data_IF_629989204874
#
_entry.id   IF_629989204874
#
_cell.length_a   1.000
_cell.length_b   1.000
_cell.length_c   1.000
_cell.angle_alpha   90.00
_cell.angle_beta   90.00
_cell.angle_gamma   90.00
#
_symmetry.space_group_name_H-M   'P 1'
#
loop_
_entity.id
_entity.type
_entity.pdbx_description
1 polymer ?
#
# COMPACT_ATOMS: atom_id res chain seq x y z
N UNK A 1 13.60 9.73 -15.21
CA UNK A 1 12.96 9.14 -14.82
C UNK A 1 13.69 7.97 -16.08
N UNK A 2 14.39 7.31 -15.68
CA UNK A 2 14.99 5.54 -16.35
C UNK A 2 13.79 5.10 -15.43
N UNK A 3 12.76 4.40 -15.81
CA UNK A 3 11.90 3.76 -15.41
C UNK A 3 12.83 2.52 -15.62
N UNK A 4 13.42 1.86 -14.30
CA UNK A 4 13.77 0.70 -13.80
C UNK A 4 12.51 -0.32 -13.02
N UNK A 5 11.93 -1.12 -14.46
CA UNK A 5 10.96 -2.26 -14.51
C UNK A 5 11.29 -3.00 -13.22
N UNK A 6 12.97 -3.30 -13.61
CA UNK A 6 13.74 -4.53 -12.71
C UNK A 6 13.75 -4.08 -10.99
N UNK A 7 13.70 -2.72 -11.06
CA UNK A 7 13.70 -2.23 -9.40
C UNK A 7 12.46 -2.70 -8.91
N UNK A 8 11.09 -2.45 -9.37
CA UNK A 8 9.70 -2.85 -8.90
C UNK A 8 9.40 -4.45 -8.46
N UNK A 9 9.81 -4.93 -9.43
CA UNK A 9 9.50 -6.52 -9.95
C UNK A 9 10.65 -6.45 -8.12
N UNK A 10 11.50 -6.93 -7.57
CA UNK A 10 12.71 -6.56 -6.67
C UNK A 10 12.25 -6.09 -5.17
N UNK A 11 11.66 -5.19 -5.66
CA UNK A 11 10.65 -4.66 -4.00
C UNK A 11 9.38 -5.37 -4.28
N UNK A 12 8.37 -5.53 -4.67
CA UNK A 12 7.35 -6.66 -5.06
C UNK A 12 7.96 -7.88 -4.18
N UNK A 13 8.96 -8.52 -4.47
CA UNK A 13 9.08 -9.76 -4.27
C UNK A 13 9.57 -9.41 -3.10
N UNK A 14 10.58 -8.63 -2.43
CA UNK A 14 10.96 -8.21 -1.11
C UNK A 14 9.51 -8.35 -0.04
N UNK A 15 9.05 -7.44 -0.77
CA UNK A 15 7.37 -6.62 0.36
C UNK A 15 6.88 -8.49 0.68
N UNK A 16 6.46 -9.02 -0.65
CA UNK A 16 5.54 -10.54 -0.29
C UNK A 16 6.35 -11.12 0.89
N UNK A 17 8.08 -11.67 0.54
CA UNK A 17 8.70 -12.65 1.39
C UNK A 17 9.08 -11.86 2.83
N UNK A 18 8.60 -10.82 3.27
CA UNK A 18 8.68 -10.22 4.85
C UNK A 18 7.44 -11.05 5.25
N UNK A 19 6.71 -10.91 4.63
CA UNK A 19 5.09 -11.04 5.45
C UNK A 19 4.40 -12.62 5.22
N UNK A 20 3.57 -12.71 6.37
CA UNK A 20 3.15 -13.99 7.01
C UNK A 20 1.75 -14.66 5.82
N UNK A 21 1.50 -15.45 5.74
CA UNK A 21 0.38 -15.67 5.02
C UNK A 21 -1.03 -15.27 5.05
N UNK A 22 -0.89 -14.54 6.16
CA UNK A 22 -2.52 -14.04 6.63
C UNK A 22 -2.79 -12.74 5.38
N UNK A 23 -0.76 -11.95 4.89
CA UNK A 23 -1.10 -10.65 4.35
C UNK A 23 -1.13 -11.46 2.45
N UNK A 24 -1.04 -12.50 2.24
CA UNK A 24 -1.20 -12.96 0.80
C UNK A 24 -2.69 -12.60 0.09
N UNK A 25 -3.50 -12.53 0.66
CA UNK A 25 -5.15 -12.10 0.02
C UNK A 25 -4.45 -10.32 -0.01
N UNK A 26 -3.98 -10.13 0.65
CA UNK A 26 -4.17 -8.63 0.61
C UNK A 26 -3.86 -8.06 -0.31
N UNK A 27 -3.00 -8.78 -1.07
CA UNK A 27 -2.15 -8.14 -2.52
C UNK A 27 -3.46 -7.60 -3.86
N UNK A 28 -4.38 -8.76 -3.86
CA UNK A 28 -5.21 -9.04 -4.86
C UNK A 28 -6.34 -7.55 -4.32
N UNK A 29 -6.35 -7.34 -3.01
CA UNK A 29 -7.44 -6.22 -2.44
C UNK A 29 -6.75 -4.74 -2.65
N UNK A 30 -5.07 -4.65 -2.72
CA UNK A 30 -4.68 -3.76 -3.10
C UNK A 30 -4.91 -3.46 -4.99
N UNK A 31 -4.63 -4.83 -5.76
CA UNK A 31 -4.70 -4.53 -6.53
C UNK A 31 -6.45 -3.95 -7.12
N UNK A 32 -7.48 -4.57 -6.72
CA UNK A 32 -8.56 -3.78 -6.38
C UNK A 32 -8.50 -2.41 -6.20
N UNK A 33 -8.39 -1.83 -4.60
CA UNK A 33 -8.41 -0.80 -4.64
C UNK A 33 -7.87 0.31 -5.38
N UNK A 34 -6.50 0.02 -5.97
CA UNK A 34 -6.01 1.11 -6.56
C UNK A 34 -6.85 1.66 -7.97
N UNK A 35 -7.77 0.71 -8.25
CA UNK A 35 -8.57 0.88 -9.69
C UNK A 35 -9.18 2.22 -9.12
N UNK A 36 -9.33 2.51 -7.44
CA UNK A 36 -10.29 3.75 -7.00
C UNK A 36 -9.22 5.11 -7.05
N UNK A 37 -8.30 4.40 -6.98
CA UNK A 37 -7.14 6.31 -6.91
C UNK A 37 -6.27 6.06 -5.72
N UNK A 38 -5.67 6.38 -5.32
CA UNK A 38 -4.26 6.91 -4.28
C UNK A 38 -4.78 6.92 -3.04
N UNK A 39 -5.94 8.06 -2.62
CA UNK A 39 -6.74 8.30 -1.70
C UNK A 39 -7.07 6.72 -0.69
N UNK A 40 -8.17 6.38 -2.40
CA UNK A 40 -8.80 5.17 -2.10
C UNK A 40 -7.36 3.85 -1.32
N UNK A 41 -6.56 3.89 -1.87
CA UNK A 41 -5.89 2.82 -1.52
C UNK A 41 -4.60 3.17 -0.45
N UNK A 42 -4.30 4.36 -0.01
CA UNK A 42 -4.09 4.70 1.50
C UNK A 42 -4.90 4.79 2.37
N UNK A 43 -6.32 5.29 2.65
CA UNK A 43 -7.28 5.43 3.38
C UNK A 43 -7.30 3.38 3.91
N UNK A 44 -7.24 2.67 3.47
CA UNK A 44 -7.28 1.57 3.44
C UNK A 44 -6.75 0.65 4.51
N UNK A 45 -5.20 1.20 4.92
CA UNK A 45 -4.15 1.13 5.97
C UNK A 45 -4.64 1.56 7.32
N UNK A 46 -5.09 2.90 7.25
CA UNK A 46 -6.14 3.51 8.05
C UNK A 46 -7.22 2.80 8.82
N UNK A 47 -7.94 2.23 7.79
CA UNK A 47 -8.99 1.26 7.84
C UNK A 47 -8.82 0.23 9.03
N UNK A 48 -7.70 -0.37 8.55
CA UNK A 48 -6.88 -1.69 9.07
C UNK A 48 -6.60 -1.39 10.69
N UNK A 49 -5.80 -0.15 10.71
CA UNK A 49 -5.63 0.75 11.70
C UNK A 49 -6.90 0.73 13.27
N UNK A 50 -8.22 1.13 12.28
CA UNK A 50 -9.28 1.31 12.98
C UNK A 50 -9.78 0.09 13.47
N UNK A 51 -9.87 -0.74 12.78
CA UNK A 51 -10.27 -2.11 13.23
C UNK A 51 -9.65 -2.96 14.16
N UNK A 52 -8.12 -2.27 14.28
CA UNK A 52 -6.99 -3.28 15.12
C UNK A 52 -7.58 -2.45 16.97
N UNK A 53 -7.48 -0.99 16.91
CA UNK A 53 -7.84 -0.50 18.09
C UNK A 53 -9.46 -0.78 18.60
N UNK A 54 -10.27 -1.15 17.73
CA UNK A 54 -11.52 -1.80 18.21
C UNK A 54 -11.69 -3.39 18.51
N UNK A 55 -10.66 -4.40 17.54
CA UNK A 55 -10.40 -5.27 18.09
C UNK A 55 -9.54 -5.38 19.63
N UNK A 56 -8.37 -4.50 20.13
CA UNK A 56 -7.67 -3.93 21.42
C UNK A 56 -8.94 -3.80 22.38
N UNK A 57 -9.59 -3.04 22.34
CA UNK A 57 -10.82 -3.14 23.19
C UNK A 57 -11.95 -4.17 23.27
N UNK A 58 -11.67 -4.84 22.43
CA UNK A 58 -12.76 -5.91 22.06
C UNK A 58 -12.24 -6.89 23.48
N UNK A 59 -10.83 -7.03 23.92
CA UNK A 59 -10.00 -7.72 24.06
C UNK A 59 -9.63 -9.51 23.31
N UNK A 60 -9.66 -8.78 22.00
CA UNK A 60 -9.54 -10.11 21.29
C UNK A 60 -8.47 -10.22 20.41
N UNK A 61 -7.52 -10.20 21.10
CA UNK A 61 -5.25 -10.12 20.71
C UNK A 61 -5.28 -10.31 19.52
N UNK A 62 -5.43 -11.72 18.65
CA UNK A 62 -5.08 -12.40 17.63
C UNK A 62 -5.88 -11.74 16.44
N UNK A 63 -6.92 -11.11 16.79
CA UNK A 63 -7.92 -10.38 15.64
C UNK A 63 -7.06 -8.84 15.30
N UNK A 64 -6.97 -8.61 16.45
CA UNK A 64 -6.14 -6.74 16.70
C UNK A 64 -4.43 -7.15 15.97
N UNK A 65 -3.75 -8.55 16.01
CA UNK A 65 -2.76 -8.74 15.69
C UNK A 65 -2.64 -9.01 13.78
N UNK A 66 -3.73 -10.01 13.63
CA UNK A 66 -4.34 -9.68 12.42
C UNK A 66 -4.31 -8.44 11.28
N UNK A 67 -5.30 -7.92 11.91
CA UNK A 67 -5.11 -6.49 11.35
C UNK A 67 -3.83 -5.35 11.34
N UNK A 68 -3.49 -5.52 12.33
CA UNK A 68 -2.43 -4.45 12.65
C UNK A 68 -1.23 -5.17 11.46
N UNK A 69 -0.63 -5.86 11.42
CA UNK A 69 0.17 -7.07 10.26
C UNK A 69 -0.49 -6.34 8.56
N UNK A 70 -1.95 -6.36 8.57
CA UNK A 70 -2.39 -5.79 7.82
C UNK A 70 -1.95 -4.34 7.18
N UNK A 71 -2.26 -3.57 8.13
CA UNK A 71 -2.15 -2.01 8.20
C UNK A 71 -0.56 -2.03 7.85
N UNK A 72 0.06 -2.77 8.33
CA UNK A 72 1.48 -1.95 7.99
C UNK A 72 2.01 -2.72 6.98
N UNK A 73 1.61 -3.68 6.18
CA UNK A 73 1.58 -4.62 4.58
C UNK A 73 1.01 -3.28 3.97
N UNK A 74 -0.45 -2.84 3.97
CA UNK A 74 -0.37 -1.61 2.93
C UNK A 74 0.29 -0.24 3.24
N UNK A 75 0.73 0.18 4.70
CA UNK A 75 1.81 1.02 4.57
C UNK A 75 3.15 1.22 3.46
N UNK A 76 3.77 -0.35 4.33
CA UNK A 76 5.01 -0.58 3.06
C UNK A 76 4.50 -0.27 1.77
N UNK A 77 3.93 -0.93 1.34
CA UNK A 77 3.49 -0.88 0.06
C UNK A 77 3.54 0.90 -0.69
N UNK A 78 3.17 1.47 0.31
CA UNK A 78 2.82 2.77 0.24
C UNK A 78 4.19 3.43 0.14
N UNK A 79 4.96 3.31 1.37
CA UNK A 79 6.08 3.90 1.43
C UNK A 79 6.95 3.05 0.48
N UNK A 80 7.23 1.95 -0.31
CA UNK A 80 7.93 1.79 -1.66
C UNK A 80 7.75 2.51 -2.96
N UNK A 81 5.89 2.84 -3.19
CA UNK A 81 6.05 3.83 -4.01
C UNK A 81 6.49 5.37 -3.98
N UNK A 82 6.08 5.73 -2.44
CA UNK A 82 7.04 7.12 -2.08
C UNK A 82 8.37 7.30 -2.80
N UNK A 83 9.28 6.06 -1.77
CA UNK A 83 10.67 5.69 -3.04
C UNK A 83 10.68 6.09 -3.94
N UNK A 84 9.91 5.05 -4.45
CA UNK A 84 10.07 5.19 -6.27
C UNK A 84 9.51 6.40 -7.19
N UNK A 85 8.91 6.97 -6.31
CA UNK A 85 8.57 8.11 -7.12
C UNK A 85 8.98 9.45 -6.87
N UNK A 86 10.00 9.78 -5.72
CA UNK A 86 10.76 10.79 -4.62
C UNK A 86 11.07 11.42 -6.16
N UNK A 87 11.91 11.00 -6.79
CA UNK A 87 12.76 12.29 -7.51
C UNK A 87 11.52 13.03 -8.10
N UNK A 88 10.45 12.92 -8.65
CA UNK A 88 9.57 13.33 -9.73
C UNK A 88 8.27 14.00 -8.88
N UNK A 89 7.99 13.32 -7.86
CA UNK A 89 6.09 13.58 -6.91
C UNK A 89 6.69 13.37 -5.69
N UNK A 90 6.54 14.59 -5.22
CA UNK A 90 6.61 14.82 -3.72
C UNK A 90 4.95 14.10 -2.74
N UNK A 91 5.30 12.37 -2.55
CA UNK A 91 3.80 11.78 -2.00
C UNK A 91 4.08 12.44 -0.62
N UNK A 92 2.59 12.60 -0.30
CA UNK A 92 2.78 13.28 1.16
C UNK A 92 3.43 11.74 2.04
N UNK A 93 3.40 11.94 3.12
CA UNK A 93 3.90 10.86 4.29
C UNK A 93 3.33 11.14 5.72
N UNK A 94 1.76 11.33 5.56
CA UNK A 94 1.29 11.78 7.01
C UNK A 94 0.45 10.50 7.74
N UNK A 95 0.43 10.03 9.12
CA UNK A 95 0.03 9.47 9.86
C UNK A 95 -1.31 9.58 10.04
N UNK A 96 -1.79 10.79 9.24
CA UNK A 96 -3.13 11.23 9.61
C UNK A 96 -3.97 10.98 7.77
N UNK A 97 -4.90 10.45 8.00
CA UNK A 97 -5.67 10.37 6.83
C UNK A 97 -6.16 11.65 5.92
N UNK A 98 -6.52 12.06 7.02
CA UNK A 98 -7.66 13.50 6.31
C UNK A 98 -6.82 14.15 5.97
N UNK A 99 -5.63 14.67 6.43
CA UNK A 99 -4.06 15.61 5.36
C UNK A 99 -3.65 14.82 5.04
N UNK A 100 -3.86 13.52 4.93
CA UNK A 100 -3.34 12.86 3.11
C UNK A 100 -4.02 12.99 2.06
N UNK A 101 -5.07 12.64 2.51
CA UNK A 101 -5.93 12.92 1.27
C UNK A 101 -6.18 14.30 0.90
N UNK A 102 -5.95 15.23 1.67
CA UNK A 102 -5.73 16.42 1.55
C UNK A 102 -4.80 17.12 0.50
N UNK A 103 -3.73 16.59 0.87
CA UNK A 103 -2.47 16.76 0.16
C UNK A 103 -2.60 15.26 -1.07
N UNK A 104 -2.89 14.63 -1.31
CA UNK A 104 -3.01 13.85 -2.45
C UNK A 104 -4.01 14.76 -3.46
N UNK A 105 -5.13 15.19 -3.45
CA UNK A 105 -6.14 16.14 -3.75
C UNK A 105 -5.47 17.46 -4.22
N UNK A 106 -4.13 18.22 -3.82
CA UNK A 106 -3.41 19.08 -4.46
C UNK A 106 -2.08 18.65 -4.94
N UNK A 107 -2.23 17.39 -5.65
CA UNK A 107 -0.94 17.20 -6.83
C UNK A 107 -1.63 17.59 -7.91
N UNK A 108 -0.69 18.15 -8.68
CA UNK A 108 -1.50 17.75 -10.70
C UNK A 108 -1.81 16.51 -11.07
N UNK A 109 -2.70 16.44 -11.77
CA UNK A 109 -3.03 15.82 -12.30
C UNK A 109 -2.26 14.10 -13.10
N UNK A 110 -1.69 15.40 -13.75
CA UNK A 110 0.46 14.38 -14.54
C UNK A 110 1.32 13.53 -13.44
N UNK A 111 0.84 14.05 -11.98
CA UNK A 111 1.77 13.52 -11.16
C UNK A 111 0.71 12.28 -10.45
N UNK A 112 -0.41 12.68 -10.07
CA UNK A 112 -1.22 11.52 -9.77
C UNK A 112 -1.56 10.54 -10.81
N UNK A 113 -1.82 10.85 -12.15
CA UNK A 113 -1.49 9.93 -13.19
C UNK A 113 0.02 8.93 -13.07
N UNK A 114 0.86 9.38 -13.42
CA UNK A 114 2.14 8.99 -13.00
C UNK A 114 2.49 8.02 -11.77
N UNK A 115 1.98 8.53 -10.64
CA UNK A 115 2.00 7.79 -9.62
C UNK A 115 1.08 6.58 -9.19
N UNK A 116 -0.11 6.92 -9.95
CA UNK A 116 -1.26 5.49 -10.00
C UNK A 116 -0.69 4.94 -10.65
N UNK A 117 -0.22 5.07 -12.26
CA UNK A 117 0.09 3.81 -13.04
C UNK A 117 1.78 2.80 -12.24
N UNK A 118 2.18 4.16 -11.70
CA UNK A 118 3.71 2.97 -10.66
C UNK A 118 3.12 2.64 -9.67
N UNK A 119 1.70 2.77 -9.44
CA UNK A 119 0.99 1.65 -7.90
C UNK A 119 0.44 0.81 -8.41
N UNK A 120 -0.45 0.64 -9.71
CA UNK A 120 -1.03 -0.47 -10.60
C UNK A 120 0.20 -1.25 -10.72
N UNK A 121 1.17 -1.16 -11.47
CA UNK A 121 1.95 -2.27 -12.47
C UNK A 121 3.31 -2.58 -10.48
N UNK A 122 3.01 -2.03 -9.44
CA UNK A 122 3.46 -2.70 -8.03
C UNK A 122 2.73 -3.64 -7.87
N UNK A 123 1.18 -3.16 -7.56
CA UNK A 123 0.22 -4.38 -7.42
C UNK A 123 -0.05 -5.37 -8.16
N UNK A 124 0.65 -5.07 -9.74
CA UNK A 124 0.29 -6.57 -10.35
C UNK A 124 1.63 -7.27 -10.12
N UNK A 125 2.71 -6.86 -10.14
CA UNK A 125 3.62 -7.67 -9.37
C UNK A 125 3.65 -8.06 -8.07
N UNK A 126 2.99 -7.58 -6.96
CA UNK A 126 2.81 -8.04 -5.39
C UNK A 126 1.92 -9.57 -6.04
N UNK A 127 0.66 -9.37 -6.68
CA UNK A 127 0.37 -10.49 -6.71
C UNK A 127 0.59 -11.55 -7.70
N UNK A 128 1.47 -11.25 -8.65
CA UNK A 128 2.57 -12.72 -9.42
C UNK A 128 3.34 -13.13 -8.54
N UNK A 129 3.87 -12.39 -7.43
CA UNK A 129 5.06 -13.47 -6.69
C UNK A 129 4.05 -13.98 -5.22
N UNK A 130 2.89 -13.17 -4.87
CA UNK A 130 2.69 -14.35 -3.70
C UNK A 130 1.52 -15.02 -4.80
N UNK A 131 1.21 -15.82 -5.96
CA UNK A 131 0.66 -16.56 -6.47
C UNK A 131 2.22 -17.42 -6.70
N UNK A 132 3.78 -17.40 -6.63
CA UNK A 132 4.27 -18.15 -6.54
C UNK A 132 4.75 -18.70 -4.77
N UNK A 133 4.36 -17.97 -3.91
CA UNK A 133 5.01 -18.12 -2.71
C UNK A 133 3.37 -18.89 -2.00
N UNK A 134 2.66 -19.14 -2.48
CA UNK A 134 1.62 -20.04 -2.03
C UNK A 134 2.16 -21.80 -2.56
#
# INVERSE_FOLDING_TARGET
MSWEAYSLDQRARKLVTKRSEGCLREAYKMREAVAYGLERFWGESSRYRANQKRYEEDRKQDKANIEKVKADYWEDVWNVLVDLTKEDIDLPLHKDVKVEEDELWKLSRDKQEVALAVLIQLCDCLVWWTQRYK
#
